data_IF_086638580488
#
_entry.id   IF_086638580488
#
_cell.length_a   1.000
_cell.length_b   1.000
_cell.length_c   1.000
_cell.angle_alpha   90.00
_cell.angle_beta   90.00
_cell.angle_gamma   90.00
#
_symmetry.space_group_name_H-M   'P 1'
#
loop_
_entity.id
_entity.type
_entity.pdbx_description
1 polymer ?
#
# COMPACT_ATOMS: atom_id res chain seq x y z
N UNK A 1 -2.53 -19.67 4.80
CA UNK A 1 -3.78 -19.56 5.62
C UNK A 1 -4.58 -18.97 5.10
N UNK A 2 -5.84 -18.74 5.31
CA UNK A 2 -7.00 -17.74 4.51
C UNK A 2 -8.15 -16.41 6.33
N UNK A 3 -7.66 -15.53 6.04
CA UNK A 3 -8.57 -15.20 6.91
C UNK A 3 -9.79 -13.87 6.70
N UNK A 4 -10.80 -13.52 6.79
CA UNK A 4 -11.51 -12.75 6.73
C UNK A 4 -11.17 -11.51 7.44
N UNK A 5 -11.27 -10.39 7.30
CA UNK A 5 -11.29 -9.05 8.27
C UNK A 5 -12.50 -8.50 7.77
N UNK A 6 -13.05 -7.64 8.39
CA UNK A 6 -14.55 -7.00 8.90
C UNK A 6 -14.60 -5.54 8.22
N UNK A 7 -13.19 -4.89 9.14
CA UNK A 7 -13.11 -3.74 8.44
C UNK A 7 -11.66 -3.54 8.07
N UNK A 8 -11.16 -3.21 6.64
CA UNK A 8 -12.63 -2.74 5.58
C UNK A 8 -12.74 -4.53 5.11
N UNK A 9 -14.08 -4.75 4.74
CA UNK A 9 -14.31 -6.03 4.04
C UNK A 9 -13.44 -6.97 2.99
N UNK A 10 -12.82 -8.02 3.08
CA UNK A 10 -11.51 -8.27 2.41
C UNK A 10 -11.54 -9.36 3.20
N UNK A 11 -10.51 -10.20 1.81
CA UNK A 11 -10.35 -11.40 2.26
C UNK A 11 -8.65 -11.32 2.10
N UNK A 12 -7.85 -11.61 3.43
CA UNK A 12 -6.68 -11.69 3.72
C UNK A 12 -5.99 -13.26 3.32
N UNK A 13 -4.96 -13.64 2.69
CA UNK A 13 -4.87 -14.83 2.04
C UNK A 13 -3.28 -14.72 2.20
N UNK A 14 -2.54 -15.77 3.10
CA UNK A 14 -1.32 -15.71 3.15
C UNK A 14 -1.04 -17.06 2.13
N UNK A 15 -0.10 -16.90 0.90
CA UNK A 15 0.45 -17.48 -0.19
C UNK A 15 1.96 -17.71 0.07
N UNK A 16 2.75 -18.58 -0.64
CA UNK A 16 3.76 -18.68 -1.19
C UNK A 16 3.72 -18.73 -2.54
N UNK A 17 3.16 -18.85 -3.45
CA UNK A 17 2.60 -18.84 -4.85
C UNK A 17 3.52 -17.39 -5.31
N UNK A 18 4.32 -17.75 -6.28
CA UNK A 18 5.36 -16.54 -6.69
C UNK A 18 4.27 -16.00 -8.11
N UNK A 19 3.61 -16.51 -8.31
CA UNK A 19 2.50 -15.98 -9.29
C UNK A 19 1.72 -15.00 -9.23
N UNK A 20 0.96 -15.39 -8.00
CA UNK A 20 -0.07 -14.45 -7.11
C UNK A 20 0.44 -13.11 -6.87
N UNK A 21 1.66 -12.62 -6.51
CA UNK A 21 2.14 -11.41 -5.78
C UNK A 21 3.16 -11.09 -6.60
N UNK A 22 3.30 -10.08 -7.57
CA UNK A 22 4.23 -9.87 -8.13
C UNK A 22 5.45 -9.44 -7.62
N UNK A 23 6.57 -10.06 -8.31
CA UNK A 23 7.64 -9.97 -8.22
C UNK A 23 8.43 -8.42 -7.62
N UNK A 24 9.30 -8.40 -6.59
CA UNK A 24 9.75 -7.39 -5.74
C UNK A 24 8.80 -6.90 -4.58
N UNK A 25 7.71 -7.92 -4.72
CA UNK A 25 6.49 -7.53 -3.76
C UNK A 25 6.52 -8.57 -2.54
N UNK A 26 5.62 -8.23 -1.10
CA UNK A 26 5.55 -9.42 -0.32
C UNK A 26 3.99 -9.21 0.17
N UNK A 27 3.43 -7.99 -0.45
CA UNK A 27 1.58 -7.60 -0.31
C UNK A 27 1.14 -7.43 -1.61
N UNK A 28 0.00 -7.81 -1.94
CA UNK A 28 -0.34 -6.88 -2.87
C UNK A 28 -2.05 -7.15 -2.64
N UNK A 29 -2.99 -5.97 -2.98
CA UNK A 29 -4.26 -6.09 -2.65
C UNK A 29 -5.25 -6.26 -4.01
N UNK A 30 -5.26 -6.80 -4.86
CA UNK A 30 -6.20 -6.68 -5.88
C UNK A 30 -7.69 -6.49 -5.26
N UNK A 31 -8.25 -5.90 -5.86
CA UNK A 31 -9.40 -4.89 -5.37
C UNK A 31 -10.11 -5.34 -3.79
N UNK A 32 -11.00 -6.63 -3.53
CA UNK A 32 -11.30 -7.17 -1.79
C UNK A 32 -10.45 -8.35 -1.52
N UNK A 33 -9.27 -8.29 -2.30
CA UNK A 33 -8.46 -9.61 -1.46
C UNK A 33 -7.18 -8.89 -1.20
N UNK A 34 -6.37 -9.27 -0.16
CA UNK A 34 -5.15 -8.72 0.52
C UNK A 34 -3.83 -10.52 -0.05
N UNK A 35 -3.52 -10.79 -0.81
CA UNK A 35 -2.18 -11.51 -0.86
C UNK A 35 -0.72 -11.44 0.10
N UNK A 36 -0.57 -12.00 0.58
CA UNK A 36 0.79 -11.83 1.22
C UNK A 36 1.98 -12.81 1.21
N UNK A 37 2.83 -12.77 1.36
CA UNK A 37 3.51 -13.63 1.90
C UNK A 37 3.48 -13.94 3.80
N UNK A 38 3.96 -15.12 3.54
CA UNK A 38 4.17 -16.22 5.06
C UNK A 38 5.40 -15.35 5.78
N UNK A 39 5.45 -14.47 7.22
CA UNK A 39 5.63 -13.94 7.87
C UNK A 39 5.93 -12.62 7.84
N UNK A 40 4.94 -11.95 6.91
CA UNK A 40 4.72 -10.56 6.69
C UNK A 40 4.37 -9.49 7.63
N UNK A 41 5.22 -8.26 8.13
CA UNK A 41 4.47 -7.65 9.20
C UNK A 41 3.23 -7.44 9.49
N UNK A 42 2.81 -6.83 10.63
CA UNK A 42 1.67 -6.30 11.08
C UNK A 42 1.71 -5.16 9.89
N UNK A 43 2.54 -4.32 10.12
CA UNK A 43 2.39 -2.72 9.23
C UNK A 43 2.38 -2.61 7.89
N UNK A 44 2.83 -3.85 7.38
CA UNK A 44 2.32 -4.17 5.96
C UNK A 44 1.09 -4.99 5.45
N UNK A 45 0.45 -5.73 6.83
CA UNK A 45 -1.24 -5.62 6.63
C UNK A 45 -1.96 -4.54 6.51
N UNK A 46 -1.48 -3.62 7.14
CA UNK A 46 -2.38 -2.47 7.21
C UNK A 46 -1.67 -1.85 6.57
N UNK A 47 -1.17 -1.42 5.43
CA UNK A 47 -1.14 -0.95 4.28
C UNK A 47 -1.55 -1.54 3.41
N UNK A 48 -1.66 -2.65 2.85
CA UNK A 48 -2.94 -3.82 1.87
C UNK A 48 -4.09 -3.08 2.35
N UNK A 49 -4.46 -3.33 3.62
CA UNK A 49 -6.10 -3.00 3.96
C UNK A 49 -6.22 -1.63 3.69
N UNK A 50 -5.29 -0.29 3.65
CA UNK A 50 -5.81 1.14 2.98
C UNK A 50 -6.26 0.93 1.48
N UNK A 51 -5.39 -0.29 0.99
CA UNK A 51 -5.75 -0.48 -0.53
C UNK A 51 -7.17 -0.70 -0.81
N UNK A 52 -7.42 -1.92 -0.12
CA UNK A 52 -8.47 -2.20 -0.19
C UNK A 52 -9.95 -0.69 0.49
N UNK A 53 -9.54 -0.46 1.34
CA UNK A 53 -10.41 0.62 1.47
C UNK A 53 -10.51 1.97 0.32
N UNK A 54 -9.44 2.12 -0.14
CA UNK A 54 -9.44 2.70 -1.35
C UNK A 54 -10.10 2.13 -2.79
N UNK A 55 -10.36 1.04 -2.85
CA UNK A 55 -10.89 0.31 -3.60
C UNK A 55 -12.13 0.51 -3.53
N UNK A 56 -12.83 0.49 -2.52
CA UNK A 56 -14.17 0.47 -1.68
C UNK A 56 -14.74 1.75 -1.59
N UNK A 57 -13.71 2.92 -1.39
CA UNK A 57 -14.06 4.08 -1.55
C UNK A 57 -14.22 4.55 -2.79
N UNK A 58 -12.99 4.42 -3.80
CA UNK A 58 -13.56 4.77 -5.47
C UNK A 58 -14.55 3.50 -6.27
N UNK A 59 -15.69 2.99 -5.79
CA UNK A 59 -16.75 1.50 -6.00
C UNK A 59 -15.91 1.13 -6.66
N UNK A 60 -14.71 0.42 -6.16
CA UNK A 60 -13.93 -0.39 -7.35
C UNK A 60 -12.85 0.11 -8.39
N UNK A 61 -12.90 1.35 -8.55
CA UNK A 61 -12.48 1.85 -9.95
C UNK A 61 -10.39 2.39 -9.66
N UNK A 62 -10.37 1.66 -7.99
CA UNK A 62 -9.07 2.16 -7.53
C UNK A 62 -7.79 1.94 -8.07
N UNK A 63 -7.88 0.23 -9.00
CA UNK A 63 -7.10 -0.07 -10.02
C UNK A 63 -6.96 0.88 -11.11
N UNK A 64 -8.25 1.47 -11.94
CA UNK A 64 -7.79 2.13 -13.34
C UNK A 64 -7.40 3.43 -12.63
N UNK A 65 -7.71 3.83 -11.46
CA UNK A 65 -7.31 5.49 -11.30
C UNK A 65 -5.80 5.03 -10.76
N UNK A 66 -5.00 4.01 -10.57
CA UNK A 66 -3.73 3.52 -10.14
C UNK A 66 -2.80 3.49 -11.44
N UNK A 67 -3.26 3.21 -12.78
CA UNK A 67 -2.99 2.64 -13.72
C UNK A 67 -2.71 3.78 -14.74
N UNK A 68 -3.49 4.71 -14.83
CA UNK A 68 -4.35 5.64 -15.80
C UNK A 68 -3.05 6.83 -15.42
N UNK A 69 -3.12 7.08 -13.61
CA UNK A 69 -2.51 8.67 -13.31
C UNK A 69 -1.42 8.56 -12.50
N UNK A 70 -0.20 8.59 -12.74
CA UNK A 70 0.94 8.40 -11.15
C UNK A 70 0.68 9.74 -10.22
N UNK A 71 0.03 10.50 -10.04
CA UNK A 71 -0.61 11.44 -9.61
C UNK A 71 -1.91 10.35 -8.59
N UNK A 72 -2.55 9.98 -9.36
CA UNK A 72 -3.64 9.14 -8.13
C UNK A 72 -2.54 7.69 -7.38
N UNK A 73 -1.89 7.15 -8.03
CA UNK A 73 -0.66 6.09 -7.72
C UNK A 73 0.19 6.99 -6.77
N UNK A 74 0.61 7.93 -6.66
CA UNK A 74 1.21 8.90 -5.64
C UNK A 74 0.36 8.82 -4.67
N UNK A 75 -0.77 9.62 -5.05
CA UNK A 75 -1.86 9.59 -3.57
C UNK A 75 -2.21 8.36 -2.62
N UNK A 76 -2.27 7.45 -3.48
CA UNK A 76 -2.95 5.71 -3.18
C UNK A 76 -1.63 5.41 -2.17
N UNK A 77 -0.59 5.26 -2.58
CA UNK A 77 0.27 5.02 -1.79
C UNK A 77 1.36 5.52 -0.80
N UNK A 78 1.00 6.61 -0.64
CA UNK A 78 1.31 8.08 0.23
C UNK A 78 0.27 7.50 1.47
N UNK A 79 -1.15 7.38 1.23
CA UNK A 79 -1.93 7.12 2.12
C UNK A 79 -1.35 5.83 2.95
N UNK A 80 -1.01 4.83 1.96
CA UNK A 80 -0.84 3.55 2.14
C UNK A 80 0.14 3.35 3.21
N UNK A 81 1.46 3.89 2.86
CA UNK A 81 2.79 4.03 3.85
C UNK A 81 2.33 4.65 5.05
N UNK A 82 1.64 6.28 4.43
CA UNK A 82 1.36 6.83 6.15
C UNK A 82 0.65 5.54 7.15
N UNK A 83 0.08 5.00 7.04
CA UNK A 83 -1.05 4.21 7.65
C UNK A 83 -0.06 3.34 8.27
N UNK A 84 0.87 2.53 7.38
CA UNK A 84 2.24 1.48 7.39
C UNK A 84 3.10 1.86 8.70
N UNK A 85 3.28 3.89 8.63
CA UNK A 85 4.06 3.89 9.22
C UNK A 85 3.38 4.27 10.99
N UNK A 86 2.89 4.34 10.63
CA UNK A 86 1.58 4.25 12.73
C UNK A 86 2.34 2.79 13.14
N UNK A 87 2.32 2.18 12.57
CA UNK A 87 2.29 0.69 12.93
C UNK A 87 4.04 -0.12 13.00
N UNK A 88 4.80 1.16 12.61
CA UNK A 88 6.33 1.12 12.73
C UNK A 88 7.02 1.64 13.77
N UNK A 89 8.33 1.51 13.85
CA UNK A 89 9.58 1.65 14.77
C UNK A 89 9.50 2.87 14.23
N UNK A 90 10.42 4.10 14.86
CA UNK A 90 10.55 5.49 14.48
C UNK A 90 11.85 5.07 13.43
N UNK A 91 12.10 5.90 12.59
CA UNK A 91 12.91 5.92 11.02
C UNK A 91 12.89 5.25 9.71
N UNK A 92 11.25 4.30 10.09
CA UNK A 92 11.06 3.29 8.98
C UNK A 92 10.48 4.79 7.37
N UNK A 93 10.40 5.48 7.78
CA UNK A 93 10.17 6.47 7.06
C UNK A 93 11.29 6.64 5.68
N UNK A 94 12.09 6.93 6.12
CA UNK A 94 12.92 6.64 5.07
C UNK A 94 12.88 5.74 4.18
N UNK A 95 13.55 4.45 4.57
CA UNK A 95 12.94 3.39 4.27
C UNK A 95 11.49 2.81 2.63
N UNK A 96 10.40 3.67 3.69
CA UNK A 96 9.56 4.29 2.73
C UNK A 96 9.51 5.36 1.74
N UNK A 97 10.07 5.89 1.80
CA UNK A 97 10.36 7.08 0.61
C UNK A 97 11.26 6.44 -0.12
N UNK A 98 12.26 5.45 0.08
CA UNK A 98 12.78 4.70 -0.97
C UNK A 98 12.25 4.16 -1.80
N UNK A 99 11.29 3.35 -1.45
CA UNK A 99 10.01 2.90 -2.34
C UNK A 99 8.92 3.69 -2.98
N UNK A 100 8.80 4.62 -2.41
CA UNK A 100 7.80 5.58 -3.42
C UNK A 100 8.93 5.78 -4.25
N UNK A 101 10.62 6.30 -4.04
CA UNK A 101 11.08 6.73 -5.34
C UNK A 101 11.21 5.64 -6.59
N UNK A 102 11.51 4.76 -6.18
CA UNK A 102 12.02 3.62 -7.17
C UNK A 102 11.43 2.41 -7.78
N UNK A 103 10.54 1.87 -6.73
CA UNK A 103 8.98 0.90 -7.50
C UNK A 103 8.02 1.46 -7.94
N UNK A 104 7.34 2.63 -7.71
CA UNK A 104 6.00 2.51 -8.31
C UNK A 104 5.81 4.09 -9.32
N UNK A 105 7.36 4.14 -10.37
CA UNK A 105 7.08 5.00 -10.89
C UNK A 105 6.79 6.14 -11.12
N UNK A 106 7.07 6.76 -10.22
CA UNK A 106 6.35 8.28 -9.40
C UNK A 106 7.05 9.32 -10.55
N UNK A 107 8.39 9.26 -10.85
CA UNK A 107 9.23 10.35 -10.80
C UNK A 107 9.72 11.39 -10.45
N UNK A 108 9.68 11.10 -8.98
CA UNK A 108 9.97 11.71 -7.67
C UNK A 108 11.33 11.39 -7.09
N UNK A 109 11.91 12.25 -6.49
CA UNK A 109 13.21 12.12 -5.72
C UNK A 109 13.17 11.19 -4.55
N UNK A 110 13.57 10.25 -3.39
CA UNK A 110 13.60 9.96 -2.62
C UNK A 110 13.70 11.26 -1.53
N UNK A 111 14.01 12.49 -1.62
CA UNK A 111 13.92 13.84 -0.78
C UNK A 111 12.29 14.30 -0.41
N UNK A 112 11.73 14.40 -2.10
CA UNK A 112 10.92 14.75 -2.54
C UNK A 112 9.73 13.78 -2.07
N UNK A 113 10.00 12.68 -1.73
CA UNK A 113 9.47 11.07 -1.18
C UNK A 113 8.99 10.95 0.17
N UNK A 114 10.15 11.40 0.80
CA UNK A 114 10.28 11.59 1.87
C UNK A 114 9.61 12.94 2.43
N UNK A 115 9.54 14.61 2.28
CA UNK A 115 8.53 15.14 2.60
C UNK A 115 7.31 15.17 2.41
N UNK A 116 7.07 15.05 1.11
CA UNK A 116 5.50 14.15 1.07
C UNK A 116 5.15 13.60 2.17
N UNK A 117 5.40 12.26 2.25
CA UNK A 117 4.97 11.11 3.38
C UNK A 117 5.22 11.93 4.98
N UNK A 118 5.69 12.62 4.80
CA UNK A 118 5.87 13.34 6.38
C UNK A 118 4.93 14.56 6.95
N UNK A 119 4.47 15.37 5.21
CA UNK A 119 3.36 16.25 5.33
C UNK A 119 2.08 15.89 5.88
N UNK A 120 1.74 16.49 6.69
CA UNK A 120 0.72 16.70 7.38
C UNK A 120 -0.80 16.51 6.30
N UNK A 121 -1.93 15.17 6.35
CA UNK A 121 -2.43 14.98 4.86
C UNK A 121 -3.47 16.15 5.07
N UNK A 122 -3.94 16.57 4.10
CA UNK A 122 -4.90 17.52 3.88
C UNK A 122 -6.35 16.88 4.67
N UNK A 123 -6.88 17.21 5.60
CA UNK A 123 -8.25 16.93 6.49
C UNK A 123 -9.32 16.61 5.01
N UNK A 124 -9.94 15.35 4.83
CA UNK A 124 -10.77 15.21 4.40
C UNK A 124 -11.68 15.77 4.53
#
# INVERSE_FOLDING_TARGET
MIRFCKSPPCLLIETESRWLIPRGFDGFAPGPLILVRPGVSHALIEHEKVHVRQFWRSGGLMGVFYLLSPRWRLRFELEAYREQLRHCEPGAAHYFARMLARHYRLDISQEEAYRLLMEPGEPE
#
